data_IF_951013026514
#
_entry.id   IF_951013026514
#
_cell.length_a   1.000
_cell.length_b   1.000
_cell.length_c   1.000
_cell.angle_alpha   90.00
_cell.angle_beta   90.00
_cell.angle_gamma   90.00
#
_symmetry.space_group_name_H-M   'P 1'
#
loop_
_entity.id
_entity.type
_entity.pdbx_description
1 polymer ?
#
# COMPACT_ATOMS: atom_id res chain seq x y z
N UNK A 1 16.21 17.38 -3.13
CA UNK A 1 14.98 17.50 -2.28
C UNK A 1 13.98 18.94 -2.20
N UNK A 2 14.48 19.57 -1.68
CA UNK A 2 13.75 21.17 -1.54
C UNK A 2 13.81 21.50 -3.20
N UNK A 3 14.40 21.68 -3.67
CA UNK A 3 13.97 22.08 -5.41
C UNK A 3 12.95 21.50 -5.65
N UNK A 4 12.91 20.00 -6.05
CA UNK A 4 11.79 19.18 -6.28
C UNK A 4 10.32 19.80 -5.78
N UNK A 5 10.62 20.11 -4.12
CA UNK A 5 9.04 20.39 -3.77
C UNK A 5 8.55 21.77 -3.85
N UNK A 6 10.04 22.75 -4.25
CA UNK A 6 9.55 24.02 -4.39
C UNK A 6 9.37 24.52 -5.73
N UNK A 7 8.95 23.50 -6.64
CA UNK A 7 9.12 24.06 -7.91
C UNK A 7 9.81 24.76 -8.83
N UNK A 8 11.44 23.84 -8.73
CA UNK A 8 12.40 24.55 -8.79
C UNK A 8 12.93 25.64 -8.50
N UNK A 9 12.67 26.34 -7.65
CA UNK A 9 12.99 27.64 -6.70
C UNK A 9 14.66 27.22 -7.00
N UNK A 10 14.89 28.42 -6.69
CA UNK A 10 16.59 28.35 -6.05
C UNK A 10 16.90 28.74 -4.81
N UNK A 11 17.17 27.83 -3.91
CA UNK A 11 17.40 28.25 -2.68
C UNK A 11 18.71 29.09 -2.37
N UNK A 12 17.93 29.75 -1.28
CA UNK A 12 18.73 31.44 -0.25
C UNK A 12 18.81 32.46 -1.78
N UNK A 13 17.88 32.34 -2.45
CA UNK A 13 18.16 33.26 -4.06
C UNK A 13 17.73 34.47 -3.32
N UNK A 14 17.31 34.80 -1.74
CA UNK A 14 17.29 36.03 -1.59
C UNK A 14 19.03 36.84 -1.21
N UNK A 15 20.16 36.23 -1.32
CA UNK A 15 21.33 35.69 -0.24
C UNK A 15 21.98 36.23 -1.66
N UNK A 16 23.05 37.66 -1.20
CA UNK A 16 23.98 37.69 -2.35
C UNK A 16 25.17 36.97 -2.75
N UNK A 17 25.29 36.27 -1.40
CA UNK A 17 27.03 35.58 -1.11
C UNK A 17 26.74 34.77 -0.31
N UNK A 18 27.39 33.49 -0.73
CA UNK A 18 27.83 32.46 0.14
C UNK A 18 28.55 32.55 0.97
N UNK A 19 29.15 33.20 1.41
CA UNK A 19 29.63 33.70 2.84
C UNK A 19 28.72 33.67 3.85
N UNK A 20 27.42 34.60 3.56
CA UNK A 20 26.42 34.80 4.50
C UNK A 20 25.55 34.03 4.49
N UNK A 21 25.64 33.29 3.33
CA UNK A 21 24.73 31.55 3.24
C UNK A 21 25.34 30.64 4.64
N UNK A 22 26.65 30.49 4.19
CA UNK A 22 27.41 29.11 5.19
C UNK A 22 27.25 30.08 6.64
N UNK A 23 27.17 30.97 7.19
CA UNK A 23 27.24 31.79 8.75
C UNK A 23 25.53 31.68 8.91
N UNK A 24 24.73 31.98 8.26
CA UNK A 24 23.06 31.79 8.37
C UNK A 24 23.22 30.05 9.02
N UNK A 25 23.55 28.95 7.80
CA UNK A 25 23.44 27.93 8.04
C UNK A 25 23.92 27.75 9.49
N UNK A 26 25.35 27.67 9.36
CA UNK A 26 25.77 27.35 10.56
C UNK A 26 25.17 27.91 12.31
N UNK A 27 24.75 29.10 12.26
CA UNK A 27 24.17 29.64 13.18
C UNK A 27 22.78 29.01 13.43
N UNK A 28 22.05 28.12 12.53
CA UNK A 28 21.04 27.31 12.38
C UNK A 28 19.97 27.35 11.82
N UNK A 29 20.36 28.37 10.81
CA UNK A 29 19.02 28.58 9.88
C UNK A 29 19.11 27.95 8.79
N UNK A 30 17.56 27.70 8.33
CA UNK A 30 17.16 26.39 7.20
C UNK A 30 16.34 26.87 6.43
N UNK A 31 16.21 26.75 5.02
CA UNK A 31 15.28 26.59 3.94
C UNK A 31 13.76 26.58 4.42
N UNK A 32 12.77 27.69 4.15
CA UNK A 32 11.32 27.50 4.45
C UNK A 32 10.68 25.98 4.06
N UNK A 33 10.15 25.80 4.92
CA UNK A 33 9.91 24.35 4.16
C UNK A 33 8.59 25.09 3.55
N UNK A 34 8.64 23.77 2.17
CA UNK A 34 7.61 24.40 0.89
C UNK A 34 6.68 23.95 1.13
N UNK A 35 5.40 24.64 0.74
CA UNK A 35 4.07 24.57 1.05
C UNK A 35 3.05 22.65 1.04
N UNK A 36 3.95 22.50 -0.29
CA UNK A 36 3.44 21.01 -1.17
C UNK A 36 4.25 19.51 -0.56
N UNK A 37 5.10 20.18 0.78
CA UNK A 37 6.08 19.37 0.82
C UNK A 37 5.17 18.69 2.65
N UNK A 38 4.92 17.52 2.91
CA UNK A 38 4.36 17.40 4.16
C UNK A 38 5.56 17.44 5.07
N UNK A 39 4.79 16.94 6.29
CA UNK A 39 5.69 17.17 7.61
C UNK A 39 6.52 16.30 7.83
N UNK A 40 6.17 14.75 7.42
CA UNK A 40 7.32 13.54 7.41
C UNK A 40 8.30 13.73 6.25
N UNK A 41 7.99 14.70 5.17
CA UNK A 41 9.06 14.49 3.88
C UNK A 41 9.93 15.55 4.03
N UNK A 42 9.46 16.87 4.96
CA UNK A 42 10.35 17.77 5.49
C UNK A 42 11.32 17.77 6.86
N UNK A 43 10.77 16.87 7.54
CA UNK A 43 11.36 16.40 9.46
C UNK A 43 12.63 15.59 8.12
N UNK A 44 12.49 14.80 7.27
CA UNK A 44 13.44 13.52 6.46
C UNK A 44 14.53 14.92 5.74
N UNK A 45 13.95 15.45 5.15
CA UNK A 45 14.54 16.64 4.60
C UNK A 45 15.66 17.16 5.49
N UNK A 46 15.58 17.50 6.97
CA UNK A 46 15.55 18.90 7.91
C UNK A 46 16.83 17.42 8.28
N UNK A 47 16.75 16.25 8.61
CA UNK A 47 18.05 15.31 8.73
C UNK A 47 19.19 15.19 8.31
N UNK A 48 18.57 15.44 6.46
CA UNK A 48 19.99 15.45 5.40
C UNK A 48 20.87 16.62 5.58
N UNK A 49 19.76 17.60 6.23
CA UNK A 49 20.96 18.82 6.45
C UNK A 49 21.37 19.52 7.68
N UNK A 50 21.70 18.06 9.05
CA UNK A 50 22.04 18.53 10.25
C UNK A 50 23.74 18.92 9.85
N UNK A 51 23.64 19.50 11.13
CA UNK A 51 25.32 20.42 11.06
C UNK A 51 26.37 19.46 11.15
N UNK A 52 26.03 18.44 12.54
CA UNK A 52 26.77 17.04 12.20
C UNK A 52 26.19 16.14 11.38
N UNK A 53 28.02 15.63 10.32
CA UNK A 53 27.83 15.13 9.28
C UNK A 53 27.45 13.45 9.66
N UNK A 54 27.73 12.86 11.38
CA UNK A 54 27.44 11.78 11.42
C UNK A 54 26.39 11.50 11.64
N UNK A 55 25.40 12.68 11.66
CA UNK A 55 23.85 12.71 12.36
C UNK A 55 23.38 12.66 11.42
N UNK A 56 23.80 12.93 9.60
CA UNK A 56 22.92 12.87 8.50
C UNK A 56 22.50 11.24 8.40
N UNK A 57 21.53 10.66 7.96
CA UNK A 57 21.21 9.66 6.86
C UNK A 57 22.20 9.28 5.81
N UNK A 58 22.60 8.18 5.89
CA UNK A 58 23.32 7.47 4.57
C UNK A 58 21.99 7.07 3.38
N UNK A 59 22.76 7.51 2.65
CA UNK A 59 21.98 6.94 1.34
C UNK A 59 20.63 6.10 1.20
N UNK A 60 21.09 4.81 1.69
CA UNK A 60 21.02 3.55 2.05
C UNK A 60 19.59 3.89 3.18
N UNK A 61 19.76 4.08 4.35
CA UNK A 61 19.29 4.91 4.71
C UNK A 61 17.82 5.70 4.64
N UNK A 62 18.36 6.97 3.59
CA UNK A 62 17.44 8.11 3.03
C UNK A 62 16.32 7.16 1.74
N UNK A 63 17.34 6.03 1.28
CA UNK A 63 16.41 5.25 0.03
C UNK A 63 15.10 4.62 0.63
N UNK A 64 14.95 3.86 1.87
CA UNK A 64 14.35 2.53 2.75
C UNK A 64 13.85 3.93 3.03
N UNK A 65 13.63 5.17 3.97
CA UNK A 65 12.74 6.60 4.59
C UNK A 65 11.64 6.94 3.56
N UNK A 66 12.38 7.46 2.17
CA UNK A 66 11.72 7.52 0.84
C UNK A 66 10.92 6.76 0.30
N UNK A 67 11.36 5.44 0.44
CA UNK A 67 10.37 4.30 -0.07
C UNK A 67 8.96 3.98 0.94
N UNK A 68 9.69 4.60 2.05
CA UNK A 68 8.14 4.15 2.44
C UNK A 68 7.19 5.13 2.78
N UNK A 69 7.77 6.47 2.88
CA UNK A 69 6.86 7.53 2.24
C UNK A 69 6.23 7.71 1.37
N UNK A 70 6.77 6.96 0.30
CA UNK A 70 6.26 6.36 -1.50
C UNK A 70 5.09 5.54 -1.43
N UNK A 71 5.39 4.65 -1.30
CA UNK A 71 4.20 3.74 0.03
C UNK A 71 3.21 4.27 0.69
N UNK A 72 3.24 4.60 1.36
CA UNK A 72 2.47 5.98 2.00
C UNK A 72 1.24 6.86 1.20
N UNK A 73 2.19 7.43 0.43
CA UNK A 73 1.75 8.35 -0.63
C UNK A 73 0.75 7.66 -1.74
N UNK A 74 1.37 6.42 -2.00
CA UNK A 74 0.56 5.94 -2.69
C UNK A 74 -0.30 4.90 -2.29
N UNK A 75 -0.31 4.25 -1.25
CA UNK A 75 -1.72 3.45 -0.37
C UNK A 75 -2.57 4.71 -0.14
N UNK A 76 -2.41 6.11 -0.27
CA UNK A 76 -3.97 6.93 -0.03
C UNK A 76 -4.07 7.00 -1.03
N UNK A 77 -3.94 6.79 -2.24
CA UNK A 77 -4.25 7.43 -3.53
C UNK A 77 -4.85 6.01 -4.34
N UNK A 78 -4.21 4.61 -3.61
CA UNK A 78 -4.48 3.46 -4.46
C UNK A 78 -6.69 3.32 -4.28
N UNK A 79 -7.23 4.11 -4.92
CA UNK A 79 -8.59 3.46 -4.91
C UNK A 79 -9.01 2.25 -5.73
N UNK A 80 -10.24 1.56 -5.28
CA UNK A 80 -11.15 0.49 -5.24
C UNK A 80 -10.23 0.25 -6.67
N UNK A 81 -10.51 1.48 -7.98
CA UNK A 81 -10.42 1.32 -9.24
C UNK A 81 -9.64 0.16 -9.71
N UNK A 82 -7.81 0.73 -9.04
CA UNK A 82 -6.71 0.29 -9.85
C UNK A 82 -6.32 -0.95 -9.12
N UNK A 83 -7.14 -1.61 -8.15
CA UNK A 83 -7.27 -3.34 -7.56
C UNK A 83 -7.79 -3.72 -8.55
N UNK A 84 -8.95 -3.20 -9.15
CA UNK A 84 -9.85 -4.14 -10.22
C UNK A 84 -9.24 -3.90 -11.19
N UNK A 85 -8.24 -3.20 -11.90
CA UNK A 85 -8.06 -3.15 -13.14
C UNK A 85 -6.26 -4.31 -13.02
N UNK A 86 -6.16 -4.16 -11.59
CA UNK A 86 -5.36 -5.33 -12.33
C UNK A 86 -6.04 -7.08 -11.86
N UNK A 87 -6.85 -7.14 -11.00
CA UNK A 87 -7.70 -8.52 -11.53
C UNK A 87 -7.78 -8.64 -12.22
N UNK A 88 -8.37 -7.82 -13.52
CA UNK A 88 -8.53 -7.62 -14.58
C UNK A 88 -7.28 -8.61 -15.81
N UNK A 89 -6.28 -7.66 -15.47
CA UNK A 89 -5.21 -7.76 -15.81
C UNK A 89 -4.08 -9.31 -16.02
N UNK A 90 -4.58 -9.74 -14.44
CA UNK A 90 -4.07 -10.89 -14.02
C UNK A 90 -5.29 -12.07 -14.80
N UNK A 91 -6.39 -12.20 -14.27
CA UNK A 91 -7.40 -13.05 -14.87
C UNK A 91 -8.01 -12.73 -16.39
N UNK A 92 -7.21 -11.95 -17.05
CA UNK A 92 -7.73 -12.07 -17.97
C UNK A 92 -9.18 -12.29 -18.42
N UNK A 93 -10.36 -11.38 -17.62
CA UNK A 93 -11.44 -11.33 -18.02
C UNK A 93 -11.78 -9.89 -17.91
N UNK A 94 -13.67 -9.63 -18.19
CA UNK A 94 -13.83 -8.34 -18.55
C UNK A 94 -13.75 -7.57 -17.12
N UNK A 95 -13.68 -5.89 -17.55
CA UNK A 95 -13.95 -4.73 -15.90
C UNK A 95 -15.04 -5.20 -15.43
N UNK A 96 -16.35 -5.26 -15.98
CA UNK A 96 -17.82 -5.70 -15.36
C UNK A 96 -17.52 -7.42 -14.73
N UNK A 97 -17.00 -8.34 -15.10
CA UNK A 97 -16.56 -9.25 -14.10
C UNK A 97 -15.64 -9.10 -13.12
N UNK A 98 -14.80 -8.44 -13.02
CA UNK A 98 -14.20 -7.85 -11.82
C UNK A 98 -14.95 -7.17 -10.71
N UNK A 99 -16.11 -6.28 -11.51
CA UNK A 99 -16.50 -5.33 -10.51
C UNK A 99 -17.91 -6.00 -10.15
N UNK A 100 -18.42 -7.06 -10.99
CA UNK A 100 -19.28 -8.00 -10.20
C UNK A 100 -18.91 -8.87 -8.75
N UNK A 101 -16.94 -9.12 -8.63
CA UNK A 101 -17.07 -9.85 -7.59
C UNK A 101 -16.54 -11.05 -7.72
N UNK A 102 -17.48 -11.56 -8.71
CA UNK A 102 -17.83 -13.31 -8.79
C UNK A 102 -16.51 -13.94 -9.42
N UNK A 103 -15.89 -13.17 -10.00
CA UNK A 103 -14.62 -13.91 -10.70
C UNK A 103 -13.21 -13.56 -9.94
N UNK A 104 -13.09 -12.52 -8.78
CA UNK A 104 -12.11 -12.19 -8.21
C UNK A 104 -12.85 -12.69 -7.20
N UNK A 105 -13.67 -13.43 -6.13
CA UNK A 105 -14.02 -14.24 -5.37
C UNK A 105 -13.77 -15.98 -5.55
N UNK A 106 -14.01 -16.03 -6.75
CA UNK A 106 -13.71 -17.56 -7.67
C UNK A 106 -12.41 -17.92 -7.58
N UNK A 107 -11.80 -16.84 -8.12
CA UNK A 107 -10.28 -16.75 -7.63
C UNK A 107 -9.66 -16.75 -6.64
N UNK A 108 -9.71 -16.43 -5.60
CA UNK A 108 -9.53 -16.65 -4.59
C UNK A 108 -9.63 -17.76 -3.76
N UNK A 109 -10.88 -17.90 -4.07
CA UNK A 109 -10.84 -19.82 -3.71
C UNK A 109 -10.33 -20.97 -4.12
N UNK A 110 -9.98 -20.47 -5.64
CA UNK A 110 -9.31 -21.63 -6.48
C UNK A 110 -7.85 -21.65 -6.38
N UNK A 111 -6.95 -20.51 -6.00
CA UNK A 111 -6.19 -20.40 -5.53
C UNK A 111 -5.60 -21.29 -4.44
N UNK A 112 -6.60 -21.14 -3.50
CA UNK A 112 -6.29 -22.13 -2.33
C UNK A 112 -6.33 -23.72 -3.05
N UNK A 113 -7.02 -24.38 -4.35
CA UNK A 113 -6.95 -25.27 -4.35
C UNK A 113 -8.49 -25.58 -4.63
N UNK A 114 -9.40 -25.20 -3.69
CA UNK A 114 -11.09 -25.55 -3.72
C UNK A 114 -11.29 -24.99 -5.12
N UNK A 115 -11.84 -25.82 -5.70
CA UNK A 115 -13.31 -25.81 -7.01
C UNK A 115 -14.76 -25.69 -6.16
N UNK A 116 -14.70 -24.32 -5.79
CA UNK A 116 -16.69 -24.17 -5.10
C UNK A 116 -16.85 -22.90 -5.54
N UNK A 117 -18.12 -22.78 -6.45
CA UNK A 117 -18.95 -21.86 -6.89
C UNK A 117 -18.91 -20.80 -6.03
N UNK A 118 -18.77 -19.60 -6.39
CA UNK A 118 -18.86 -18.47 -5.73
C UNK A 118 -20.35 -17.65 -6.38
N UNK A 119 -21.08 -18.15 -6.66
CA UNK A 119 -22.47 -17.30 -7.16
C UNK A 119 -22.83 -16.66 -5.91
N UNK A 120 -23.02 -15.69 -5.79
CA UNK A 120 -23.80 -14.19 -5.08
C UNK A 120 -22.78 -13.87 -3.62
N UNK A 121 -21.25 -14.90 -4.21
CA UNK A 121 -20.41 -14.06 -3.12
C UNK A 121 -20.09 -12.56 -3.50
N UNK A 122 -19.66 -11.49 -2.63
CA UNK A 122 -19.50 -10.74 -2.99
C UNK A 122 -18.09 -10.15 -1.92
N UNK A 123 -17.44 -8.65 -2.24
CA UNK A 123 -16.33 -8.34 -1.35
C UNK A 123 -16.94 -6.74 -1.58
N UNK A 124 -15.91 -6.15 -0.27
CA UNK A 124 -16.37 -4.54 -0.17
C UNK A 124 -14.99 -3.61 1.08
N UNK A 125 -14.18 -2.89 0.26
CA UNK A 125 -13.60 -2.15 1.08
C UNK A 125 -13.88 -2.19 2.46
N UNK A 126 -13.55 -1.56 3.67
CA UNK A 126 -14.01 -0.98 4.92
C UNK A 126 -13.50 0.15 4.76
N UNK A 127 -14.28 1.22 4.95
CA UNK A 127 -13.82 2.55 4.64
C UNK A 127 -12.68 3.22 5.88
N UNK A 128 -12.25 3.80 5.01
CA UNK A 128 -10.57 4.34 5.82
C UNK A 128 -9.92 2.98 6.54
N UNK A 129 -9.62 2.20 6.17
CA UNK A 129 -9.22 0.90 5.89
C UNK A 129 -8.23 0.24 5.46
N UNK A 130 -7.15 -0.58 5.79
CA UNK A 130 -6.81 -1.28 4.46
C UNK A 130 -7.47 -2.84 4.23
N UNK A 131 -8.71 -2.74 4.96
CA UNK A 131 -9.38 -3.79 5.14
C UNK A 131 -10.74 -3.91 3.52
N UNK A 132 -10.41 -5.52 3.06
CA UNK A 132 -10.97 -5.62 2.08
C UNK A 132 -11.71 -7.06 2.74
N UNK A 133 -13.28 -6.66 3.05
CA UNK A 133 -13.92 -7.89 3.18
C UNK A 133 -14.76 -8.71 2.74
N UNK A 134 -14.10 -10.37 2.44
CA UNK A 134 -14.80 -11.00 1.11
C UNK A 134 -15.97 -11.75 2.27
N UNK A 135 -17.11 -12.69 1.55
CA UNK A 135 -18.09 -12.70 1.48
C UNK A 135 -18.23 -14.11 0.47
N UNK A 136 -17.21 -15.43 1.02
CA UNK A 136 -17.45 -16.05 0.07
C UNK A 136 -18.67 -17.45 0.49
N UNK A 137 -18.05 -18.27 -0.37
CA UNK A 137 -18.80 -19.31 -0.18
C UNK A 137 -18.08 -20.70 -0.13
N UNK A 138 -18.20 -20.94 1.17
CA UNK A 138 -17.11 -22.80 1.18
C UNK A 138 -18.20 -23.37 2.54
N UNK A 139 -19.19 -24.30 2.03
CA UNK A 139 -19.80 -25.03 2.52
C UNK A 139 -18.93 -25.78 3.87
N UNK A 140 -17.90 -26.37 3.73
CA UNK A 140 -17.57 -27.16 4.20
C UNK A 140 -16.39 -26.57 5.53
N UNK A 141 -16.65 -27.44 6.72
CA UNK A 141 -15.97 -26.68 7.77
C UNK A 141 -14.22 -26.87 7.59
N UNK A 142 -13.76 -27.81 6.75
CA UNK A 142 -12.56 -28.70 6.57
C UNK A 142 -12.37 -27.84 5.27
N UNK A 143 -12.88 -27.25 4.37
CA UNK A 143 -12.50 -26.82 3.19
C UNK A 143 -12.27 -25.15 3.72
N UNK A 144 -13.15 -24.69 4.44
CA UNK A 144 -12.73 -23.72 5.14
C UNK A 144 -11.37 -23.83 6.06
N UNK A 145 -11.27 -24.46 6.94
CA UNK A 145 -9.99 -24.81 7.55
C UNK A 145 -9.26 -24.92 6.63
N UNK A 146 -8.63 -25.79 5.40
CA UNK A 146 -7.84 -25.91 4.42
C UNK A 146 -7.49 -24.35 3.77
N UNK A 147 -8.53 -23.72 3.43
CA UNK A 147 -8.67 -22.25 2.86
C UNK A 147 -8.02 -21.37 3.72
N UNK A 148 -8.02 -20.88 5.27
CA UNK A 148 -7.38 -20.52 6.15
C UNK A 148 -5.88 -20.77 5.67
N UNK A 149 -5.43 -22.30 6.03
CA UNK A 149 -4.04 -22.71 5.96
C UNK A 149 -3.55 -22.16 4.65
N UNK A 150 -4.04 -22.27 3.29
CA UNK A 150 -3.43 -22.28 2.49
C UNK A 150 -2.82 -20.55 2.92
N UNK A 151 -3.89 -19.81 2.87
CA UNK A 151 -3.15 -18.26 3.17
C UNK A 151 -2.30 -17.87 3.78
N UNK A 152 -2.35 -18.49 5.15
CA UNK A 152 -1.07 -18.47 6.49
C UNK A 152 -0.22 -18.86 6.02
N UNK A 153 -0.23 -19.52 5.15
CA UNK A 153 1.32 -20.25 5.43
C UNK A 153 2.12 -19.73 4.06
N UNK A 154 1.28 -19.67 2.67
CA UNK A 154 1.92 -18.86 1.78
C UNK A 154 2.28 -17.30 1.65
N UNK A 155 0.87 -16.27 2.68
CA UNK A 155 1.30 -14.64 2.88
C UNK A 155 0.84 -14.38 4.43
N UNK A 156 1.85 -14.47 4.79
CA UNK A 156 1.67 -13.93 6.37
C UNK A 156 1.29 -12.77 6.48
N UNK A 157 0.16 -12.61 7.22
CA UNK A 157 -0.63 -11.13 7.64
C UNK A 157 -1.65 -10.71 6.37
N UNK A 158 -1.76 -11.57 5.51
CA UNK A 158 -3.33 -11.25 4.34
C UNK A 158 -4.24 -11.62 5.29
N UNK A 159 -4.95 -12.64 6.13
CA UNK A 159 -5.77 -12.79 6.74
C UNK A 159 -5.94 -12.69 7.83
N UNK A 160 -6.33 -11.24 7.95
CA UNK A 160 -6.76 -10.15 9.43
C UNK A 160 -7.68 -10.82 10.55
N UNK A 161 -8.78 -11.07 9.81
CA UNK A 161 -9.82 -12.03 10.94
C UNK A 161 -10.59 -12.64 9.66
N UNK A 162 -11.60 -13.60 10.31
CA UNK A 162 -12.70 -13.94 10.00
C UNK A 162 -13.83 -14.77 10.86
N UNK A 163 -14.77 -15.04 10.01
CA UNK A 163 -16.32 -15.75 10.85
C UNK A 163 -16.85 -16.31 9.80
N UNK A 164 -17.40 -17.25 10.32
CA UNK A 164 -18.12 -18.57 9.68
C UNK A 164 -19.66 -18.87 10.25
N UNK A 165 -20.54 -18.76 9.16
CA UNK A 165 -21.82 -18.52 10.06
C UNK A 165 -22.14 -20.28 9.48
N UNK A 166 -22.61 -20.75 10.61
CA UNK A 166 -22.95 -22.56 10.41
C UNK A 166 -24.00 -22.82 10.08
N UNK A 167 -24.85 -21.76 9.72
CA UNK A 167 -25.95 -21.87 9.05
C UNK A 167 -26.17 -22.06 7.89
N UNK A 168 -25.26 -20.82 7.12
CA UNK A 168 -25.59 -20.71 5.90
C UNK A 168 -24.56 -20.71 4.75
N UNK A 169 -23.54 -21.84 4.63
CA UNK A 169 -22.65 -22.27 3.96
C UNK A 169 -21.38 -21.18 4.01
N UNK A 170 -21.95 -19.58 3.90
CA UNK A 170 -21.09 -18.49 3.99
C UNK A 170 -20.14 -18.13 5.07
N UNK A 171 -18.94 -17.14 4.37
CA UNK A 171 -17.48 -17.29 5.64
C UNK A 171 -17.40 -15.41 4.91
N UNK A 172 -17.23 -14.94 5.97
CA UNK A 172 -16.47 -13.55 6.20
C UNK A 172 -14.92 -13.95 6.37
N UNK A 173 -13.95 -13.43 5.26
CA UNK A 173 -12.83 -12.83 5.75
C UNK A 173 -12.74 -11.72 5.19
N UNK A 174 -11.72 -10.81 6.46
CA UNK A 174 -11.19 -10.18 6.22
C UNK A 174 -9.60 -10.08 6.05
N UNK A 175 -9.08 -9.49 4.69
CA UNK A 175 -8.08 -9.59 3.86
C UNK A 175 -7.23 -8.02 3.66
N UNK A 176 -6.16 -8.14 4.76
CA UNK A 176 -4.95 -6.84 4.07
C UNK A 176 -5.00 -6.37 2.52
N UNK A 177 -6.13 -5.57 2.12
CA UNK A 177 -6.44 -4.97 1.08
C UNK A 177 -4.61 -4.60 0.04
N UNK A 178 -3.23 -4.12 0.76
CA UNK A 178 -2.13 -3.78 0.76
C UNK A 178 -1.13 -4.81 0.37
N UNK A 179 -1.33 -5.86 0.99
CA UNK A 179 -0.85 -7.48 0.77
C UNK A 179 -1.47 -8.00 0.04
N UNK A 180 -2.59 -8.21 -0.46
CA UNK A 180 -3.35 -8.93 -1.73
C UNK A 180 -3.18 -8.21 -3.00
N UNK A 181 -3.14 -6.80 -3.03
CA UNK A 181 -2.54 -6.02 -3.93
C UNK A 181 -1.17 -6.27 -4.34
N UNK A 182 0.22 -5.88 -3.50
CA UNK A 182 1.55 -6.40 -4.03
C UNK A 182 1.28 -8.37 -4.27
N UNK A 183 0.31 -9.19 -4.01
CA UNK A 183 0.75 -10.07 -4.42
C UNK A 183 0.59 -10.69 -5.51
N UNK A 184 -0.91 -9.87 -5.92
CA UNK A 184 -1.70 -10.20 -7.39
C UNK A 184 -0.38 -9.20 -8.39
N UNK A 185 0.40 -7.82 -8.15
CA UNK A 185 1.83 -7.82 -8.90
C UNK A 185 2.15 -8.69 -8.80
N UNK A 186 2.56 -9.66 -7.95
CA UNK A 186 4.02 -10.54 -8.02
C UNK A 186 3.75 -11.59 -9.23
N UNK A 187 2.25 -12.05 -9.18
CA UNK A 187 1.74 -12.97 -10.30
C UNK A 187 2.09 -12.16 -11.42
N UNK A 188 1.65 -11.01 -11.85
CA UNK A 188 1.99 -10.58 -13.28
C UNK A 188 2.88 -10.87 -13.75
N UNK A 189 4.41 -10.31 -12.66
CA UNK A 189 5.40 -9.81 -13.30
C UNK A 189 6.40 -11.00 -13.47
N UNK A 190 5.76 -12.35 -13.11
CA UNK A 190 6.67 -14.03 -13.76
C UNK A 190 5.88 -13.81 -14.99
#
# INVERSE_FOLDING_TARGET
MWEAFSKAKIPWSDIETDKEICQRVTSGDKLLKPVMCSDETWTLMLNTMNLSAQERPTFSQLRRLLTKLQYKLENTARNHGELMEKFQKVLQIERNEVLIGIAVEQTLVNLSGLNIDQAGATFRRKPNTHITVFRLRIPSGDDFNNFIRHYRNHFKTLIVEYTREIATEWVTVDVNTNILYNHMVSIICN
#
